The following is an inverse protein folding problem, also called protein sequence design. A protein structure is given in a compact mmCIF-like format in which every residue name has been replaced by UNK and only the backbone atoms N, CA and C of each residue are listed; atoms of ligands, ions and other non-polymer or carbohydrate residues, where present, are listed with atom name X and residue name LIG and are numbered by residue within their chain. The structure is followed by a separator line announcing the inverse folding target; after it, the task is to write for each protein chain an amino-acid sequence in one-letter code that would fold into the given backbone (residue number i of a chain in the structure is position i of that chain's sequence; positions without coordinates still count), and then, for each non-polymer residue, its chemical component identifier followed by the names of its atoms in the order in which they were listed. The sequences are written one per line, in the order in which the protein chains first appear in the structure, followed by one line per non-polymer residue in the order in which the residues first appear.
data_IF_276955287197
#
_entry.id   IF_276955287197
#
_cell.length_a   1.000
_cell.length_b   1.000
_cell.length_c   1.000
_cell.angle_alpha   90.00
_cell.angle_beta   90.00
_cell.angle_gamma   90.00
#
_symmetry.space_group_name_H-M   'P 1'
#
loop_
_entity.id
_entity.type
_entity.pdbx_description
1 polymer ?
#
# COMPACT_ATOMS: atom_id res chain seq x y z
N UNK A 1 6.76 -10.81 -18.68
CA UNK A 1 7.06 -10.72 -18.82
C UNK A 1 7.48 -10.11 -18.27
N UNK A 2 8.21 -10.12 -18.54
CA UNK A 2 8.43 -10.38 -18.51
C UNK A 2 9.47 -9.74 -18.23
N UNK A 3 10.32 -10.29 -17.49
CA UNK A 3 10.75 -10.09 -16.92
C UNK A 3 11.73 -9.66 -17.46
N UNK A 4 12.06 -10.95 -16.77
CA UNK A 4 13.42 -10.67 -16.92
C UNK A 4 13.21 -9.94 -18.11
N UNK A 5 12.61 -9.14 -18.94
CA UNK A 5 12.68 -8.44 -19.93
C UNK A 5 13.51 -7.18 -18.97
N UNK A 6 14.44 -6.83 -19.67
CA UNK A 6 15.05 -5.15 -19.82
C UNK A 6 14.17 -3.94 -19.98
N UNK A 7 13.80 -3.23 -19.58
CA UNK A 7 13.03 -2.44 -20.05
C UNK A 7 13.45 -0.51 -19.61
N UNK A 8 14.06 -0.17 -20.52
CA UNK A 8 14.51 1.17 -20.33
C UNK A 8 13.59 2.45 -19.44
N UNK A 9 13.87 2.78 -18.47
CA UNK A 9 12.44 3.43 -17.90
C UNK A 9 12.97 4.41 -17.96
N UNK A 10 12.08 5.53 -18.36
CA UNK A 10 12.58 7.00 -17.75
C UNK A 10 12.79 7.43 -16.35
N UNK A 11 13.33 8.34 -15.79
CA UNK A 11 13.33 8.89 -14.72
C UNK A 11 12.29 9.04 -13.97
N UNK A 12 11.24 9.61 -14.61
CA UNK A 12 9.68 9.33 -13.96
C UNK A 12 9.18 8.03 -13.87
N UNK A 13 9.10 7.13 -14.77
CA UNK A 13 8.78 6.04 -14.61
C UNK A 13 9.50 5.19 -13.65
N UNK A 14 10.59 5.37 -13.22
CA UNK A 14 11.24 5.03 -11.81
C UNK A 14 11.13 5.58 -11.10
N UNK A 15 11.14 6.72 -10.61
CA UNK A 15 10.24 7.32 -9.70
C UNK A 15 8.84 6.93 -9.23
N UNK A 16 8.13 6.71 -10.07
CA UNK A 16 6.59 6.37 -9.83
C UNK A 16 6.28 5.02 -9.61
N UNK A 17 7.76 4.14 -9.81
CA UNK A 17 7.62 2.27 -9.89
C UNK A 17 7.90 2.01 -8.22
N UNK A 18 8.86 3.40 -8.16
CA UNK A 18 9.55 3.66 -6.17
C UNK A 18 8.62 3.96 -5.26
N UNK A 19 7.96 4.93 -5.72
CA UNK A 19 7.03 5.28 -4.99
C UNK A 19 5.91 4.33 -4.51
N UNK A 20 5.24 3.59 -5.29
CA UNK A 20 4.85 2.77 -5.48
C UNK A 20 4.66 1.39 -4.62
N UNK A 21 5.93 0.80 -5.23
CA UNK A 21 6.36 -0.63 -4.70
C UNK A 21 7.27 -0.24 -3.21
N UNK A 22 7.92 0.73 -3.53
CA UNK A 22 8.68 1.25 -1.83
C UNK A 22 7.85 2.00 -0.89
N UNK A 23 8.08 2.66 -1.60
CA UNK A 23 7.43 4.52 -0.73
C UNK A 23 6.14 4.28 0.01
N UNK A 24 5.23 3.56 -0.98
CA UNK A 24 3.67 3.78 -0.67
C UNK A 24 4.00 3.00 0.67
N UNK A 25 4.36 1.51 0.50
CA UNK A 25 4.47 0.28 1.43
C UNK A 25 5.09 0.67 2.98
N UNK A 26 6.29 1.84 2.99
CA UNK A 26 6.37 2.46 3.85
C UNK A 26 5.33 3.46 5.03
N UNK A 27 4.74 4.22 3.76
CA UNK A 27 3.77 5.44 4.48
C UNK A 27 2.70 4.36 4.87
N UNK A 28 1.98 3.34 4.25
CA UNK A 28 0.67 2.31 5.04
C UNK A 28 1.65 1.79 6.41
N UNK A 29 2.55 1.35 6.24
CA UNK A 29 2.70 0.66 7.67
C UNK A 29 3.02 1.53 8.76
N UNK A 30 3.51 2.43 8.62
CA UNK A 30 3.53 3.87 9.42
C UNK A 30 2.00 4.43 9.82
N UNK A 31 1.25 4.85 9.15
CA UNK A 31 -0.38 4.87 8.87
C UNK A 31 -0.67 3.93 10.16
N UNK A 32 -0.49 2.14 9.59
CA UNK A 32 -1.77 1.14 10.35
C UNK A 32 -0.99 1.03 11.78
N UNK A 33 0.15 1.19 12.05
CA UNK A 33 0.18 0.79 13.81
C UNK A 33 -0.27 1.92 14.35
N UNK A 34 -0.68 3.29 13.64
CA UNK A 34 -1.25 4.38 14.32
C UNK A 34 -2.58 4.10 14.98
N UNK A 35 -3.37 2.77 14.54
CA UNK A 35 -4.92 2.52 15.28
C UNK A 35 -4.40 1.93 16.99
N UNK A 36 -5.76 3.11 17.61
CA UNK A 36 -6.13 2.45 18.70
C UNK A 36 -5.66 1.01 19.24
N UNK A 37 -6.35 0.29 18.72
CA UNK A 37 -6.46 -0.97 18.56
C UNK A 37 -5.09 -1.70 18.66
N UNK A 38 -3.58 -1.09 17.77
CA UNK A 38 -2.76 -1.82 17.96
C UNK A 38 -2.15 -2.58 19.56
N UNK A 39 -2.79 -1.71 20.33
CA UNK A 39 -2.54 -1.90 21.67
C UNK A 39 -2.73 -2.91 22.24
N UNK A 40 -4.19 -3.05 21.71
CA UNK A 40 -4.69 -4.59 22.28
C UNK A 40 -4.01 -5.64 21.23
N UNK A 41 -3.19 -5.58 20.53
CA UNK A 41 -2.90 -6.87 19.72
C UNK A 41 -2.42 -8.13 20.66
N UNK A 42 -1.46 -7.98 21.67
CA UNK A 42 -0.70 -8.50 22.76
C UNK A 42 -1.36 -10.16 22.52
N UNK A 43 -0.14 -11.00 21.58
CA UNK A 43 -0.28 -12.25 21.36
C UNK A 43 -1.28 -12.60 20.55
N UNK A 44 -2.07 -12.08 20.00
CA UNK A 44 -3.50 -12.21 19.07
C UNK A 44 -2.85 -11.42 17.29
N UNK A 45 -1.37 -11.44 17.32
CA UNK A 45 -1.04 -10.92 15.95
C UNK A 45 -0.68 -12.08 15.29
N UNK A 46 -1.64 -11.88 14.04
CA UNK A 46 -0.91 -12.78 12.58
C UNK A 46 -0.04 -12.12 11.87
N UNK A 47 0.14 -13.39 10.75
CA UNK A 47 1.35 -13.49 10.02
C UNK A 47 1.07 -11.95 9.28
N UNK A 48 -0.17 -11.73 8.75
CA UNK A 48 -0.63 -10.23 8.17
C UNK A 48 -0.38 -9.20 8.57
N UNK A 49 -0.36 -8.89 10.16
CA UNK A 49 -0.19 -8.06 11.21
C UNK A 49 1.03 -8.01 10.96
N UNK A 50 1.86 -8.86 10.69
CA UNK A 50 3.63 -8.62 11.53
C UNK A 50 3.74 -8.25 9.89
N UNK A 51 3.41 -8.68 8.82
CA UNK A 51 4.05 -8.22 7.21
C UNK A 51 3.40 -6.98 7.05
N UNK A 52 2.56 -6.00 7.26
CA UNK A 52 1.76 -5.17 7.76
C UNK A 52 2.77 -3.77 8.02
N UNK A 53 3.14 -4.63 9.20
CA UNK A 53 4.05 -3.52 10.67
C UNK A 53 5.19 -3.65 10.38
N UNK A 54 6.16 -4.47 9.49
CA UNK A 54 7.56 -4.86 9.38
C UNK A 54 7.56 -3.49 9.10
N UNK A 55 7.71 -2.67 8.27
CA UNK A 55 8.76 -1.53 7.76
C UNK A 55 8.52 -0.27 8.62
N UNK A 56 7.50 -0.26 9.44
CA UNK A 56 6.82 0.52 10.63
C UNK A 56 7.96 1.38 11.31
N UNK A 57 9.35 0.17 11.49
CA UNK A 57 10.42 0.62 12.28
C UNK A 57 11.57 1.51 11.45
N UNK A 58 11.39 2.00 11.39
CA UNK A 58 12.38 2.90 9.96
C UNK A 58 12.92 4.73 10.65
N UNK A 59 14.14 4.50 9.43
CA UNK A 59 15.14 6.12 10.20
C UNK A 59 13.67 6.89 9.49
N UNK A 60 13.33 8.14 10.65
CA UNK A 60 12.57 8.96 10.28
C UNK A 60 13.04 9.76 9.57
N UNK A 61 14.29 10.64 9.69
CA UNK A 61 15.03 11.61 9.07
C UNK A 61 15.40 11.09 7.61
N UNK A 62 15.98 10.01 7.58
CA UNK A 62 16.62 9.61 6.23
C UNK A 62 14.96 9.55 4.94
N UNK A 63 13.63 8.63 5.95
CA UNK A 63 13.02 8.45 4.96
C UNK A 63 11.78 9.62 4.32
N UNK A 64 11.94 10.63 5.52
CA UNK A 64 11.66 12.46 5.10
C UNK A 64 11.74 12.55 3.97
N UNK A 65 13.32 12.44 3.86
CA UNK A 65 14.20 13.58 2.71
C UNK A 65 13.73 12.66 1.69
N UNK A 66 13.86 10.97 1.46
CA UNK A 66 13.46 10.42 0.45
C UNK A 66 11.67 9.96 -0.28
N UNK A 67 10.50 10.56 1.15
CA UNK A 67 9.46 10.84 0.57
C UNK A 67 9.52 11.99 -0.26
N UNK A 68 10.08 12.66 0.64
CA UNK A 68 10.20 14.39 -0.05
C UNK A 68 10.76 14.78 -1.91
N UNK A 69 11.65 13.99 -2.01
CA UNK A 69 12.10 14.09 -3.16
C UNK A 69 11.51 13.47 -4.08
N UNK A 70 10.55 12.34 -3.97
CA UNK A 70 9.35 11.60 -4.46
C UNK A 70 7.98 12.50 -4.47
N UNK A 71 8.14 12.97 -4.11
CA UNK A 71 6.76 14.07 -3.50
C UNK A 71 5.37 14.12 -4.42
N UNK A 72 5.29 14.41 -6.15
CA UNK A 72 4.56 14.26 -6.32
C UNK A 72 3.90 12.47 -6.79
N UNK A 73 4.88 12.15 -7.01
CA UNK A 73 4.76 10.07 -7.32
C UNK A 73 3.89 9.97 -6.54
N UNK A 74 4.83 10.16 -4.95
CA UNK A 74 4.15 9.63 -3.76
C UNK A 74 2.89 10.14 -3.39
N UNK A 75 2.45 11.52 -3.40
CA UNK A 75 1.20 11.50 -3.28
C UNK A 75 0.30 10.63 -4.41
N UNK A 76 0.46 10.90 -5.54
CA UNK A 76 -0.33 10.23 -6.01
C UNK A 76 -0.95 8.86 -5.94
N UNK A 77 0.37 8.32 -5.38
CA UNK A 77 -0.34 6.84 -4.96
C UNK A 77 -0.95 6.63 -3.67
N UNK A 78 -0.86 7.55 -3.11
CA UNK A 78 -1.49 7.88 -1.66
C UNK A 78 -2.69 7.93 -1.50
N UNK A 79 -3.02 9.00 -2.32
CA UNK A 79 -4.45 9.37 -3.26
C UNK A 79 -5.07 8.02 -3.80
N UNK A 80 -4.16 7.35 -4.83
CA UNK A 80 -4.90 5.60 -5.46
C UNK A 80 -5.36 5.22 -4.37
N UNK A 81 -4.68 4.97 -3.77
CA UNK A 81 -5.00 3.82 -2.13
C UNK A 81 -5.85 4.53 -1.56
N UNK A 82 -6.16 5.74 -1.44
CA UNK A 82 -6.98 6.52 -0.31
C UNK A 82 -8.54 6.05 -0.59
N UNK A 83 -8.58 6.34 -2.28
CA UNK A 83 -9.44 6.16 -3.65
C UNK A 83 -10.34 4.55 -3.38
N UNK A 84 -9.34 3.85 -3.14
CA UNK A 84 -9.33 2.32 -3.07
C UNK A 84 -9.73 1.92 -1.70
N UNK A 85 -9.45 2.30 -0.92
CA UNK A 85 -9.63 2.10 0.63
C UNK A 85 -10.88 2.47 0.77
N UNK A 86 -11.07 3.71 0.13
CA UNK A 86 -12.81 4.29 0.86
C UNK A 86 -13.91 3.35 0.23
N UNK A 87 -13.29 2.92 -0.95
CA UNK A 87 -14.37 1.86 -1.77
C UNK A 87 -15.23 0.89 -0.94
N UNK A 88 -13.88 0.24 -0.62
CA UNK A 88 -13.88 -1.26 0.47
C UNK A 88 -14.44 -0.71 1.73
N UNK A 89 -14.75 0.31 2.38
CA UNK A 89 -15.23 1.16 3.76
C UNK A 89 -16.07 1.26 3.25
N UNK A 90 -16.54 1.80 2.47
CA UNK A 90 -18.23 2.08 1.99
C UNK A 90 -19.01 1.03 1.92
N UNK A 91 -18.33 -0.26 1.00
CA UNK A 91 -19.15 -1.04 0.38
C UNK A 91 -19.06 -2.25 2.67
N UNK A 92 -18.43 -2.04 3.29
CA UNK A 92 -18.43 -3.10 4.26
C UNK A 92 -19.96 -1.85 5.60
N UNK A 93 -19.47 -0.71 5.21
CA UNK A 93 -20.43 0.47 6.15
C UNK A 93 -21.85 0.03 5.83
N UNK A 94 -21.77 -0.12 4.20
CA UNK A 94 -23.50 0.12 3.49
C UNK A 94 -23.80 -1.03 3.81
N UNK A 95 -23.10 -2.38 4.30
CA UNK A 95 -23.23 -3.76 4.24
C UNK A 95 -23.80 -4.18 2.97
N UNK A 96 -23.22 -3.53 2.07
CA UNK A 96 -22.94 -4.52 0.48
C UNK A 96 -22.08 -5.63 0.09
N UNK A 97 -22.89 -6.65 0.43
CA UNK A 97 -21.60 -7.92 0.23
C UNK A 97 -21.41 -8.08 -1.43
N UNK A 98 -22.31 -7.59 -2.22
CA UNK A 98 -22.25 -8.26 -3.36
C UNK A 98 -21.09 -7.10 -3.98
N UNK A 99 -21.31 -5.69 -3.65
CA UNK A 99 -19.80 -5.05 -4.08
C UNK A 99 -18.69 -5.18 -3.39
N UNK A 100 -18.80 -5.54 -2.00
CA UNK A 100 -17.34 -5.67 -1.43
C UNK A 100 -16.87 -7.41 -2.31
N UNK A 101 -17.20 -7.94 -2.37
CA UNK A 101 -16.89 -9.38 -3.56
C UNK A 101 -16.37 -8.84 -4.52
N UNK A 102 -17.24 -8.13 -5.46
CA UNK A 102 -16.37 -7.67 -6.58
C UNK A 102 -15.44 -6.77 -6.49
N UNK A 103 -15.38 -6.01 -5.42
CA UNK A 103 -13.86 -5.13 -4.83
C UNK A 103 -12.68 -6.38 -4.67
N UNK A 104 -13.18 -7.43 -4.21
CA UNK A 104 -12.12 -8.54 -4.06
C UNK A 104 -11.78 -9.03 -4.59
N UNK A 105 -13.05 -9.55 -5.79
CA UNK A 105 -12.55 -9.78 -7.10
C UNK A 105 -11.59 -9.40 -7.89
N UNK A 106 -11.99 -8.18 -8.06
CA UNK A 106 -11.19 -7.28 -9.39
C UNK A 106 -9.67 -7.27 -8.46
N UNK A 107 -9.32 -6.90 -7.08
CA UNK A 107 -8.05 -7.18 -6.88
C UNK A 107 -7.39 -8.49 -7.07
N UNK A 108 -7.87 -9.56 -6.68
CA UNK A 108 -7.76 -10.97 -7.03
C UNK A 108 -7.06 -10.71 -8.43
N UNK A 109 -7.75 -10.70 -9.19
CA UNK A 109 -7.76 -10.87 -10.58
C UNK A 109 -6.33 -10.06 -10.80
N UNK A 110 -6.24 -8.68 -10.77
CA UNK A 110 -5.00 -8.13 -10.94
C UNK A 110 -4.01 -8.24 -10.02
N UNK A 111 -3.43 -9.04 -9.39
CA UNK A 111 -2.68 -9.53 -8.46
C UNK A 111 -2.07 -10.98 -9.17
N UNK A 112 -3.16 -11.48 -9.61
CA UNK A 112 -2.84 -12.89 -10.55
C UNK A 112 -2.67 -12.81 -12.30
N UNK A 113 -2.73 -11.40 -12.66
CA UNK A 113 -2.28 -11.36 -13.75
C UNK A 113 -0.91 -10.65 -13.76
N UNK A 114 -0.77 -10.24 -12.21
CA UNK A 114 1.00 -9.93 -12.32
C UNK A 114 1.94 -10.84 -12.60
N UNK A 115 3.15 -10.79 -13.39
CA UNK A 115 3.66 -12.00 -13.73
C UNK A 115 5.42 -11.38 -13.11
#
# INVERSE_FOLDING_TARGET
MGFGKIVETSPFDHDSIIAYTSQLAHVVSSAYVKSPTMQKELGFSAGSFKDMTRVATLNETMWTTLFMSNRDCLVFEIDELIKHLTEYRDAIADNNSDTLEQLLKDGRILKEEEI
#
